data_IF_142969368459
#
_entry.id   IF_142969368459
#
_cell.length_a   1.000
_cell.length_b   1.000
_cell.length_c   1.000
_cell.angle_alpha   90.00
_cell.angle_beta   90.00
_cell.angle_gamma   90.00
#
_symmetry.space_group_name_H-M   'P 1'
#
loop_
_entity.id
_entity.type
_entity.pdbx_description
1 polymer ?
#
# COMPACT_ATOMS: atom_id res chain seq x y z
N UNK A 1 -15.20 3.56 -9.86
CA UNK A 1 -13.48 2.80 -9.39
C UNK A 1 -14.16 1.66 -8.62
N UNK A 2 -13.06 0.45 -8.70
CA UNK A 2 -13.46 -0.39 -8.09
C UNK A 2 -12.71 -0.78 -6.53
N UNK A 3 -13.52 -1.36 -5.91
CA UNK A 3 -13.48 -1.57 -4.74
C UNK A 3 -12.50 -2.02 -3.96
N UNK A 4 -11.98 -2.69 -5.25
CA UNK A 4 -10.49 -3.21 -4.58
C UNK A 4 -9.46 -2.10 -4.48
N UNK A 5 -9.17 -0.97 -5.52
CA UNK A 5 -8.44 0.08 -5.60
C UNK A 5 -8.87 0.93 -4.02
N UNK A 6 -10.10 0.86 -3.74
CA UNK A 6 -10.38 1.25 -2.22
C UNK A 6 -9.83 1.04 -1.02
N UNK A 7 -10.06 -0.53 -0.99
CA UNK A 7 -9.70 -1.14 -0.27
C UNK A 7 -7.84 -1.28 0.22
N UNK A 8 -7.15 -1.30 -0.80
CA UNK A 8 -5.88 -0.96 -1.38
C UNK A 8 -5.40 -0.04 -0.83
N UNK A 9 -5.81 1.50 -0.85
CA UNK A 9 -6.29 2.67 -0.58
C UNK A 9 -5.82 2.59 0.99
N UNK A 10 -7.03 2.19 1.73
CA UNK A 10 -7.09 2.02 3.10
C UNK A 10 -6.04 1.15 3.81
N UNK A 11 -5.50 -0.20 2.59
CA UNK A 11 -4.71 -1.05 3.44
C UNK A 11 -3.00 0.10 3.48
N UNK A 12 -2.89 0.84 2.76
CA UNK A 12 -1.90 1.36 1.96
C UNK A 12 -1.56 2.35 3.44
N UNK A 13 -2.45 3.09 3.87
CA UNK A 13 -2.84 4.21 5.00
C UNK A 13 -2.92 3.94 6.06
N UNK A 14 -3.05 2.24 6.27
CA UNK A 14 -2.95 2.13 7.56
C UNK A 14 -1.75 1.15 7.99
N UNK A 15 -1.09 0.86 6.92
CA UNK A 15 0.53 1.01 7.09
C UNK A 15 1.32 1.77 7.09
N UNK A 16 1.29 3.34 6.63
CA UNK A 16 1.92 4.23 6.49
C UNK A 16 1.90 4.60 8.32
N UNK A 17 0.76 4.49 8.85
CA UNK A 17 0.57 5.03 9.99
C UNK A 17 1.13 3.80 11.07
N UNK A 18 0.95 2.85 10.64
CA UNK A 18 1.77 1.58 11.40
C UNK A 18 3.33 1.90 11.55
N UNK A 19 3.73 2.45 10.45
CA UNK A 19 5.34 2.64 10.09
C UNK A 19 5.82 3.82 10.70
N UNK A 20 5.09 4.48 10.84
CA UNK A 20 5.52 5.65 11.80
C UNK A 20 5.46 5.80 13.18
N UNK A 21 4.57 4.81 13.39
CA UNK A 21 4.62 4.55 15.25
C UNK A 21 5.49 3.43 15.50
N UNK A 22 6.58 2.70 14.43
CA UNK A 22 7.41 1.50 14.72
C UNK A 22 8.53 2.14 15.18
N UNK A 23 9.13 1.71 15.86
CA UNK A 23 10.47 2.10 16.62
C UNK A 23 11.11 0.83 16.16
N UNK A 24 11.09 -0.26 15.85
CA UNK A 24 11.72 -1.38 15.26
C UNK A 24 12.40 -1.47 14.61
N UNK A 25 13.49 -1.15 13.90
CA UNK A 25 13.94 -1.37 12.76
C UNK A 25 13.53 -3.04 11.89
N UNK A 26 13.22 -3.70 12.52
CA UNK A 26 13.44 -4.70 11.28
C UNK A 26 11.64 -5.18 11.01
N UNK A 27 11.08 -4.77 12.03
CA UNK A 27 9.22 -4.66 11.90
C UNK A 27 9.42 -3.64 10.55
N UNK A 28 9.76 -2.61 10.92
CA UNK A 28 9.68 -1.31 9.58
C UNK A 28 10.31 -2.07 9.07
N UNK A 29 10.99 -2.11 8.16
CA UNK A 29 11.58 -2.72 7.42
C UNK A 29 10.56 -3.91 6.48
N UNK A 30 10.13 -4.64 7.36
CA UNK A 30 9.42 -5.77 6.87
C UNK A 30 7.90 -4.90 6.35
N UNK A 31 7.29 -4.09 6.98
CA UNK A 31 6.26 -3.26 7.09
C UNK A 31 6.13 -2.02 5.61
N UNK A 32 7.65 -1.67 5.26
CA UNK A 32 7.95 -1.16 4.13
C UNK A 32 7.77 -1.83 3.13
N UNK A 33 8.43 -3.08 2.90
CA UNK A 33 8.27 -3.42 1.85
C UNK A 33 7.15 -4.60 1.69
N UNK A 34 5.84 -4.46 2.70
CA UNK A 34 4.43 -4.82 2.46
C UNK A 34 3.79 -3.01 1.49
N UNK A 35 4.15 -2.16 2.00
CA UNK A 35 3.25 -1.06 1.75
C UNK A 35 4.05 -0.74 0.18
N UNK A 36 5.29 -1.31 -0.21
CA UNK A 36 5.81 -0.67 -1.62
C UNK A 36 5.39 -1.59 -2.50
N UNK A 37 4.99 -3.09 -2.26
CA UNK A 37 4.12 -4.31 -3.01
C UNK A 37 2.59 -3.60 -2.76
N UNK A 38 2.28 -3.17 -2.01
CA UNK A 38 0.24 -2.56 -2.49
C UNK A 38 0.96 -1.52 -2.80
N UNK A 39 1.64 -0.52 -2.79
CA UNK A 39 1.66 0.77 -3.39
C UNK A 39 1.66 0.27 -4.99
N UNK A 40 2.46 -0.10 -5.60
CA UNK A 40 2.91 -0.87 -6.54
C UNK A 40 1.48 -1.44 -7.29
N UNK A 41 1.29 -2.31 -6.21
CA UNK A 41 -0.35 -3.50 -6.79
C UNK A 41 -1.50 -2.44 -7.06
N UNK A 42 -1.82 -1.53 -6.52
CA UNK A 42 -2.66 0.02 -6.66
C UNK A 42 -2.28 0.58 -7.88
N UNK A 43 -0.92 0.69 -8.59
CA UNK A 43 -0.15 2.01 -9.49
C UNK A 43 -0.96 0.96 -10.62
N UNK A 44 -0.68 -0.38 -10.79
CA UNK A 44 -0.94 -1.01 -11.67
C UNK A 44 -2.43 -1.35 -12.14
N UNK A 45 -3.03 -1.38 -11.54
CA UNK A 45 -4.34 -1.53 -11.42
C UNK A 45 -4.96 0.14 -11.64
N UNK A 46 -4.42 1.00 -11.23
CA UNK A 46 -5.29 2.53 -11.99
C UNK A 46 -4.70 2.63 -13.14
N UNK A 47 -3.70 2.12 -13.57
CA UNK A 47 -2.35 2.04 -14.82
C UNK A 47 -3.67 1.31 -16.21
N UNK A 48 -4.22 0.17 -15.57
CA UNK A 48 -4.94 -1.10 -16.31
C UNK A 48 -6.39 -0.51 -16.66
N UNK A 49 -6.96 0.65 -15.78
CA UNK A 49 -8.35 1.15 -15.74
C UNK A 49 -8.09 2.17 -16.71
N UNK A 50 -6.87 2.94 -16.91
CA UNK A 50 -6.81 4.05 -17.65
C UNK A 50 -6.57 3.66 -19.26
N UNK A 51 -6.47 1.99 -19.45
CA UNK A 51 -6.05 1.86 -20.31
C UNK A 51 -7.33 1.24 -21.08
N UNK A 52 -8.78 0.95 -20.00
CA UNK A 52 -9.93 0.61 -20.73
C UNK A 52 -10.60 1.79 -21.15
#
# INVERSE_FOLDING_TARGET
MSDEIRELSQKIRQLSIEIQGLKNSRYRTDKIRQLHRLTKKKYLMLKEEKKA
#
